data_IF_553458660194
#
_entry.id   IF_553458660194
#
_cell.length_a   1.000
_cell.length_b   1.000
_cell.length_c   1.000
_cell.angle_alpha   90.00
_cell.angle_beta   90.00
_cell.angle_gamma   90.00
#
_symmetry.space_group_name_H-M   'P 1'
#
loop_
_entity.id
_entity.type
_entity.pdbx_description
1 polymer ?
#
# COMPACT_ATOMS: atom_id res chain seq x y z
N UNK A 1 9.08 -4.11 28.16
CA UNK A 1 9.32 -2.70 28.17
C UNK A 1 8.74 -2.69 26.93
N UNK A 2 7.95 -1.67 26.81
CA UNK A 2 7.61 -1.04 25.60
C UNK A 2 8.55 -0.29 24.40
N UNK A 3 7.99 -0.41 22.98
CA UNK A 3 8.93 0.68 22.47
C UNK A 3 8.80 2.03 22.64
N UNK A 4 7.97 2.68 23.33
CA UNK A 4 8.10 3.88 24.01
C UNK A 4 8.68 4.23 25.11
N UNK A 5 8.92 3.30 25.64
CA UNK A 5 9.73 3.51 26.89
C UNK A 5 11.06 3.48 26.33
N UNK A 6 11.66 2.43 25.75
CA UNK A 6 13.08 2.23 25.18
C UNK A 6 13.47 3.82 24.40
N UNK A 7 12.31 4.16 23.20
CA UNK A 7 12.45 5.33 23.02
C UNK A 7 12.43 6.80 23.38
N UNK A 8 11.89 6.92 24.74
CA UNK A 8 12.40 8.06 25.88
C UNK A 8 13.38 7.59 26.69
N UNK A 9 13.75 6.62 26.68
CA UNK A 9 15.23 6.19 27.39
C UNK A 9 16.18 6.45 26.59
N UNK A 10 16.08 5.93 25.38
CA UNK A 10 17.18 6.55 23.94
C UNK A 10 17.71 8.18 24.20
N UNK A 11 16.36 8.60 23.86
CA UNK A 11 15.91 10.19 23.99
C UNK A 11 16.83 11.22 25.00
N UNK A 12 16.40 10.55 25.81
CA UNK A 12 17.35 11.25 27.45
C UNK A 12 18.64 10.81 27.84
N UNK A 13 19.36 9.80 27.14
CA UNK A 13 20.45 9.53 26.88
C UNK A 13 20.97 10.33 25.53
N UNK A 14 20.76 10.06 24.88
CA UNK A 14 21.40 10.90 23.50
C UNK A 14 21.47 12.72 23.79
N UNK A 15 20.20 13.50 24.44
CA UNK A 15 20.28 14.37 25.11
C UNK A 15 21.41 14.92 25.83
N UNK A 16 21.54 13.68 26.75
CA UNK A 16 22.81 14.16 28.14
C UNK A 16 23.94 13.65 27.36
N UNK A 17 24.71 12.80 26.40
CA UNK A 17 25.80 12.57 25.81
C UNK A 17 25.96 13.71 25.05
N UNK A 18 25.15 14.35 24.45
CA UNK A 18 25.31 15.92 23.79
C UNK A 18 25.36 16.95 24.57
N UNK A 19 24.89 17.02 25.42
CA UNK A 19 25.03 18.31 26.22
C UNK A 19 25.36 18.49 27.59
N UNK A 20 26.21 17.44 28.40
CA UNK A 20 26.30 17.30 29.66
C UNK A 20 27.41 15.99 29.69
N UNK A 21 27.42 15.14 29.10
CA UNK A 21 28.76 14.20 29.32
C UNK A 21 30.14 14.59 28.97
N UNK A 22 30.55 15.30 27.90
CA UNK A 22 32.34 15.76 27.87
C UNK A 22 31.90 17.06 27.05
N UNK A 23 33.13 17.60 26.76
CA UNK A 23 33.14 18.99 26.08
C UNK A 23 33.27 18.97 24.85
N UNK A 24 33.43 17.58 24.14
CA UNK A 24 33.31 17.35 22.92
C UNK A 24 32.67 15.88 22.91
N UNK A 25 31.02 16.08 22.33
CA UNK A 25 30.34 14.64 22.32
C UNK A 25 31.17 14.13 21.00
N UNK A 26 30.81 12.21 21.44
CA UNK A 26 31.43 11.31 20.43
C UNK A 26 29.66 11.07 19.37
N UNK A 27 30.30 12.00 18.20
CA UNK A 27 29.16 11.92 17.30
C UNK A 27 28.91 10.51 16.79
N UNK A 28 29.47 9.85 16.29
CA UNK A 28 29.27 8.07 16.40
C UNK A 28 28.48 7.83 16.90
N UNK A 29 29.22 7.21 18.36
CA UNK A 29 27.79 7.05 19.29
C UNK A 29 25.95 8.17 19.53
N UNK A 30 26.35 8.94 19.23
CA UNK A 30 25.03 9.92 19.03
C UNK A 30 24.12 9.48 17.73
N UNK A 31 24.32 9.19 16.54
CA UNK A 31 24.43 8.69 15.49
C UNK A 31 24.06 7.56 15.45
N UNK A 32 24.47 6.64 15.83
CA UNK A 32 24.38 5.27 16.19
C UNK A 32 22.88 5.13 17.55
N UNK A 33 23.07 5.92 18.22
CA UNK A 33 21.70 6.08 19.04
C UNK A 33 20.28 6.85 18.52
N UNK A 34 20.76 7.72 17.03
CA UNK A 34 19.59 8.14 16.75
C UNK A 34 19.17 6.97 15.36
N UNK A 35 20.03 6.35 14.73
CA UNK A 35 19.95 5.03 14.18
C UNK A 35 18.66 3.65 15.06
N UNK A 36 19.04 3.68 16.40
CA UNK A 36 18.36 2.70 17.14
C UNK A 36 17.19 3.51 17.54
N UNK A 37 16.78 5.00 17.52
CA UNK A 37 15.49 5.49 17.46
C UNK A 37 14.81 6.05 16.48
N UNK A 38 15.43 5.35 15.51
CA UNK A 38 14.54 5.76 13.91
C UNK A 38 14.20 3.81 13.57
N UNK A 39 14.75 2.94 14.36
CA UNK A 39 14.45 1.55 14.00
C UNK A 39 13.09 1.29 14.85
N UNK A 40 13.35 1.88 16.01
CA UNK A 40 12.20 1.56 16.85
C UNK A 40 11.03 1.87 16.77
N UNK A 41 10.65 3.64 16.34
CA UNK A 41 10.05 3.99 15.79
C UNK A 41 9.03 3.37 14.50
N UNK A 42 10.06 3.55 14.13
CA UNK A 42 9.29 2.22 12.68
C UNK A 42 8.66 0.79 12.96
N UNK A 43 8.87 0.39 14.52
CA UNK A 43 8.26 -0.71 15.25
C UNK A 43 6.54 -0.35 15.32
N UNK A 44 6.29 0.99 16.18
CA UNK A 44 5.16 1.58 16.23
C UNK A 44 4.33 1.37 14.71
N UNK A 45 3.45 0.73 14.96
CA UNK A 45 2.23 0.75 13.46
C UNK A 45 1.62 2.11 13.17
N UNK A 46 1.91 2.04 12.12
CA UNK A 46 1.20 3.65 11.36
C UNK A 46 0.08 3.05 10.88
N UNK A 47 -1.27 3.42 10.19
CA UNK A 47 -2.27 3.61 9.37
C UNK A 47 -1.59 3.79 7.86
N UNK A 48 -1.68 2.82 6.58
CA UNK A 48 -1.44 3.11 5.61
C UNK A 48 -2.45 4.44 5.01
N UNK A 49 -2.04 5.03 4.22
CA UNK A 49 -2.76 6.28 3.83
C UNK A 49 -3.67 5.15 2.77
N UNK A 50 -4.67 5.25 2.35
CA UNK A 50 -5.76 5.22 1.53
C UNK A 50 -6.35 5.74 0.45
N UNK A 51 -6.60 5.45 -0.93
CA UNK A 51 -7.23 6.86 -1.86
C UNK A 51 -7.92 5.50 -2.61
N UNK A 52 -9.19 5.76 -2.41
CA UNK A 52 -10.07 4.88 -3.37
C UNK A 52 -10.59 5.82 -4.79
N UNK A 53 -9.98 5.56 -6.20
CA UNK A 53 -10.34 6.26 -7.03
C UNK A 53 -11.38 5.44 -7.71
N UNK A 54 -12.67 5.69 -7.64
CA UNK A 54 -13.44 5.40 -8.60
C UNK A 54 -13.56 6.02 -9.72
N UNK A 55 -13.82 4.95 -11.01
CA UNK A 55 -14.23 5.14 -12.32
C UNK A 55 -15.52 5.18 -12.75
N UNK A 56 -16.75 4.30 -12.08
CA UNK A 56 -18.35 4.23 -12.26
C UNK A 56 -18.16 3.03 -12.90
N UNK A 57 -18.49 2.78 -13.91
CA UNK A 57 -18.10 1.59 -15.42
C UNK A 57 -17.43 1.31 -15.41
N UNK A 58 -16.75 -0.47 -15.79
CA UNK A 58 -15.68 -0.49 -16.29
C UNK A 58 -15.60 -0.27 -17.32
N UNK A 59 -14.66 0.28 -17.41
CA UNK A 59 -13.96 0.35 -19.40
C UNK A 59 -13.11 -0.66 -19.84
N UNK A 60 -14.24 -1.86 -20.40
CA UNK A 60 -13.52 -3.05 -21.50
C UNK A 60 -12.90 -2.60 -22.17
N UNK A 61 -11.53 -3.64 -22.31
CA UNK A 61 -10.39 -3.69 -23.54
C UNK A 61 -11.24 -3.60 -25.03
N UNK A 62 -10.89 -3.21 -25.37
CA UNK A 62 -11.67 -2.94 -27.18
C UNK A 62 -10.18 -3.97 -28.15
N UNK A 63 -11.04 -4.52 -29.00
CA UNK A 63 -10.25 -4.75 -30.44
C UNK A 63 -9.89 -4.06 -30.85
N UNK A 64 -9.59 -4.48 -32.12
CA UNK A 64 -8.76 -3.19 -33.15
C UNK A 64 -9.83 -2.70 -33.97
N UNK A 65 -11.05 -3.09 -33.66
CA UNK A 65 -12.30 -2.29 -34.73
C UNK A 65 -12.95 -1.97 -33.81
N UNK A 66 -12.75 -1.69 -32.48
CA UNK A 66 -13.01 -0.36 -31.61
C UNK A 66 -14.27 -1.16 -30.48
N UNK A 67 -14.95 -2.22 -31.22
CA UNK A 67 -15.77 -2.91 -29.82
C UNK A 67 -15.22 -3.44 -29.13
N UNK A 68 -16.26 -4.09 -27.69
CA UNK A 68 -15.46 -4.52 -26.80
C UNK A 68 -15.03 -6.19 -26.80
N UNK A 69 -13.54 -6.23 -26.58
CA UNK A 69 -12.56 -7.79 -26.95
C UNK A 69 -13.59 -8.74 -25.72
N UNK A 70 -14.47 -9.11 -26.06
CA UNK A 70 -15.38 -10.26 -25.23
C UNK A 70 -13.85 -11.48 -24.87
N UNK A 71 -12.97 -12.05 -25.61
CA UNK A 71 -11.78 -12.12 -25.43
C UNK A 71 -10.77 -11.98 -25.31
N UNK A 72 -10.62 -10.97 -24.75
CA UNK A 72 -9.39 -10.14 -24.18
C UNK A 72 -9.07 -11.00 -23.01
N UNK A 73 -9.65 -12.23 -21.92
CA UNK A 73 -9.34 -12.71 -21.78
C UNK A 73 -9.70 -14.15 -22.53
N UNK A 74 -8.66 -15.74 -22.16
CA UNK A 74 -9.51 -16.98 -22.74
C UNK A 74 -8.54 -17.54 -21.85
N UNK A 75 -9.22 -18.61 -21.25
CA UNK A 75 -9.24 -20.02 -20.10
C UNK A 75 -9.64 -20.68 -20.32
N UNK A 76 -9.10 -22.06 -20.73
CA UNK A 76 -9.74 -23.22 -20.99
C UNK A 76 -11.35 -23.21 -22.30
N UNK A 77 -12.54 -22.95 -20.65
CA UNK A 77 -13.79 -23.32 -21.61
C UNK A 77 -14.31 -21.94 -21.19
N UNK A 78 -13.93 -20.66 -20.86
CA UNK A 78 -14.20 -19.57 -20.66
C UNK A 78 -13.07 -18.48 -21.01
N UNK A 79 -13.88 -17.48 -21.63
CA UNK A 79 -13.78 -16.59 -22.56
C UNK A 79 -14.15 -15.30 -21.87
N UNK A 80 -13.59 -13.59 -21.66
CA UNK A 80 -14.21 -12.94 -21.06
C UNK A 80 -13.51 -11.70 -21.59
N UNK A 81 -14.08 -10.35 -20.73
CA UNK A 81 -13.24 -9.16 -21.22
C UNK A 81 -12.65 -8.91 -20.21
N UNK A 82 -11.84 -7.77 -20.23
CA UNK A 82 -10.97 -7.19 -19.22
C UNK A 82 -11.36 -5.65 -19.14
N UNK A 83 -11.58 -5.17 -17.62
CA UNK A 83 -11.35 -3.82 -17.51
C UNK A 83 -9.87 -3.10 -17.58
N UNK A 84 -9.95 -2.09 -18.70
CA UNK A 84 -8.51 -1.40 -18.71
C UNK A 84 -8.44 -0.60 -17.40
N UNK A 85 -8.70 -0.33 -16.60
CA UNK A 85 -8.75 0.36 -15.31
C UNK A 85 -8.01 -0.65 -14.22
N UNK A 86 -9.09 -1.41 -13.82
CA UNK A 86 -8.98 -2.06 -12.34
C UNK A 86 -8.39 -3.50 -12.75
N UNK A 87 -8.57 -4.10 -13.70
CA UNK A 87 -8.42 -5.52 -14.15
C UNK A 87 -9.03 -6.07 -14.18
N UNK A 88 -10.39 -5.61 -13.60
CA UNK A 88 -11.37 -6.88 -13.34
C UNK A 88 -11.44 -7.76 -14.53
N UNK A 89 -11.96 -9.22 -14.53
CA UNK A 89 -12.14 -9.90 -15.71
C UNK A 89 -13.31 -10.47 -15.37
N UNK A 90 -14.05 -10.90 -16.66
CA UNK A 90 -15.59 -11.23 -16.26
C UNK A 90 -15.73 -12.56 -17.79
N UNK A 91 -15.90 -13.33 -17.53
CA UNK A 91 -16.44 -14.81 -18.21
C UNK A 91 -17.70 -14.20 -18.77
N UNK A 92 -18.01 -13.78 -20.49
CA UNK A 92 -19.00 -13.69 -20.49
C UNK A 92 -19.95 -14.54 -21.25
N UNK A 93 -19.58 -16.20 -21.35
CA UNK A 93 -20.36 -16.88 -21.12
C UNK A 93 -21.21 -17.33 -20.04
N UNK A 94 -20.31 -17.16 -18.26
CA UNK A 94 -21.08 -16.94 -17.63
C UNK A 94 -21.89 -16.03 -16.87
N UNK A 95 -21.27 -14.66 -17.80
CA UNK A 95 -22.07 -13.47 -17.55
C UNK A 95 -22.52 -12.97 -18.55
N UNK A 96 -23.37 -13.13 -19.02
CA UNK A 96 -23.48 -12.89 -20.89
C UNK A 96 -24.16 -11.12 -20.65
N UNK A 97 -24.76 -10.78 -19.26
CA UNK A 97 -25.06 -9.32 -19.26
C UNK A 97 -24.13 -8.44 -18.37
N UNK A 98 -22.78 -8.84 -18.65
CA UNK A 98 -21.41 -8.54 -17.33
C UNK A 98 -21.85 -6.59 -17.64
N UNK A 99 -22.16 -6.22 -18.90
CA UNK A 99 -22.07 -4.47 -18.92
C UNK A 99 -23.15 -3.88 -18.71
N UNK A 100 -24.60 -4.85 -18.34
CA UNK A 100 -25.68 -4.46 -17.76
C UNK A 100 -25.48 -3.38 -17.25
N UNK A 101 -26.51 -2.09 -17.35
CA UNK A 101 -26.51 -1.28 -16.28
C UNK A 101 -27.21 -1.78 -15.03
N UNK A 102 -28.16 -2.87 -15.16
CA UNK A 102 -29.18 -3.35 -14.35
C UNK A 102 -28.86 -4.54 -12.78
N UNK A 103 -27.24 -3.98 -12.71
CA UNK A 103 -26.49 -4.70 -11.42
C UNK A 103 -26.09 -6.20 -11.81
N UNK A 104 -26.14 -7.00 -12.54
CA UNK A 104 -25.71 -8.20 -13.11
C UNK A 104 -23.93 -8.59 -13.39
N UNK A 105 -23.72 -7.08 -13.73
CA UNK A 105 -22.47 -7.06 -14.13
C UNK A 105 -21.56 -6.81 -12.44
N UNK A 106 -20.49 -6.99 -12.77
CA UNK A 106 -19.25 -6.53 -11.58
C UNK A 106 -19.87 -5.00 -10.99
N UNK A 107 -19.33 -5.26 -9.36
CA UNK A 107 -19.62 -3.86 -9.01
C UNK A 107 -18.66 -2.49 -9.49
N UNK A 108 -19.22 -1.73 -9.56
CA UNK A 108 -18.34 -0.41 -9.76
C UNK A 108 -16.72 -0.68 -9.61
N UNK A 109 -16.30 -0.18 -11.06
CA UNK A 109 -15.11 -0.21 -11.14
C UNK A 109 -14.52 1.23 -10.31
N UNK A 110 -13.23 0.49 -9.10
CA UNK A 110 -12.27 1.74 -8.30
C UNK A 110 -11.19 0.71 -8.14
N UNK A 111 -10.32 1.48 -8.48
CA UNK A 111 -8.63 1.30 -7.88
C UNK A 111 -8.34 1.82 -6.13
N UNK A 112 -7.87 0.48 -5.13
CA UNK A 112 -7.70 1.02 -4.30
C UNK A 112 -5.78 1.49 -4.33
N UNK A 113 -5.74 2.58 -3.77
CA UNK A 113 -4.31 2.64 -3.92
C UNK A 113 -4.05 2.73 -2.24
N UNK A 114 -2.76 1.59 -1.66
CA UNK A 114 -2.60 2.35 -0.27
C UNK A 114 -0.89 2.49 -0.20
N UNK A 115 -0.48 3.65 0.76
CA UNK A 115 0.24 4.27 0.62
C UNK A 115 1.49 4.02 2.14
N UNK A 116 2.60 3.91 2.54
CA UNK A 116 3.52 4.20 3.25
C UNK A 116 3.81 5.04 3.99
N UNK A 117 2.76 5.27 5.24
CA UNK A 117 2.66 6.73 5.97
C UNK A 117 3.81 7.30 6.07
N UNK A 118 5.06 6.63 6.02
CA UNK A 118 6.31 7.25 5.93
C UNK A 118 7.05 7.89 4.91
N UNK A 119 6.82 7.11 4.01
CA UNK A 119 8.15 7.09 2.93
C UNK A 119 6.82 7.57 1.79
N UNK A 120 5.34 7.50 1.41
CA UNK A 120 5.15 7.47 0.54
C UNK A 120 4.51 6.40 -0.62
N UNK A 121 5.76 5.40 -0.19
CA UNK A 121 5.59 4.23 -1.39
C UNK A 121 4.43 3.32 -1.27
N UNK A 122 3.89 2.91 -2.44
CA UNK A 122 3.14 1.96 -2.35
C UNK A 122 3.46 0.57 -1.57
N UNK A 123 2.08 0.44 -0.84
CA UNK A 123 2.23 -0.88 -0.13
C UNK A 123 1.17 -2.06 -0.41
N UNK A 124 1.58 -3.02 -0.47
CA UNK A 124 0.87 -4.32 -0.11
C UNK A 124 0.78 -4.51 1.20
N UNK A 125 -0.67 -5.55 1.67
CA UNK A 125 -1.16 -5.94 2.50
C UNK A 125 -0.17 -6.77 3.64
N UNK A 126 0.90 -6.21 3.69
CA UNK A 126 2.31 -7.10 4.31
C UNK A 126 2.40 -6.20 5.83
N UNK A 127 2.90 -6.66 6.49
CA UNK A 127 2.84 -6.47 8.25
C UNK A 127 3.99 -5.00 8.17
N UNK A 128 4.82 -4.79 7.28
CA UNK A 128 5.96 -3.99 6.90
C UNK A 128 5.89 -3.29 5.86
N UNK A 129 6.28 -2.23 5.69
CA UNK A 129 6.23 -1.27 4.08
C UNK A 129 7.79 -2.23 3.49
N UNK A 130 8.08 -2.64 2.64
CA UNK A 130 9.23 -2.90 2.11
C UNK A 130 10.33 -2.37 1.63
N UNK A 131 10.40 -0.67 1.81
CA UNK A 131 10.60 0.80 1.23
C UNK A 131 11.53 0.78 2.60
N UNK A 132 10.93 1.30 3.25
CA UNK A 132 11.43 1.99 4.84
C UNK A 132 10.92 0.79 5.91
N UNK A 133 10.46 0.19 6.31
CA UNK A 133 10.83 -0.62 7.16
C UNK A 133 9.67 -0.38 8.18
N UNK A 134 8.77 0.66 7.80
CA UNK A 134 7.53 0.91 8.34
C UNK A 134 6.39 -0.24 8.83
N UNK A 135 6.34 -0.58 10.15
CA UNK A 135 5.24 -1.31 10.63
C UNK A 135 3.94 -1.01 9.95
N UNK A 136 3.10 -1.82 9.78
CA UNK A 136 1.94 -1.11 8.47
C UNK A 136 0.85 -1.60 9.82
N UNK A 137 -0.56 -0.28 10.20
CA UNK A 137 -1.76 -1.60 10.79
C UNK A 137 -2.81 -1.20 9.70
N UNK A 138 -2.67 -2.44 9.74
CA UNK A 138 -4.02 -2.56 8.54
C UNK A 138 -5.57 -2.56 9.14
N UNK A 139 -5.99 -2.34 10.28
CA UNK A 139 -6.85 -2.54 11.33
C UNK A 139 -7.68 -1.12 11.80
#
# INVERSE_FOLDING_TARGET
MKESEAIRHLERHHEFLRNKWKPHPDYECLDSICMAITALRKQVPKKPKHELIKYGRHSWKKDKDGNIDEMAWDGDFHSGVICENCGEVVCTLCNPDYDSPDNNGPDDCYEEHWQCPECGKNVHKDAYCSHCGQRIDWR
#
